data_IF_491592846276
#
_entry.id   IF_491592846276
#
_cell.length_a   1.000
_cell.length_b   1.000
_cell.length_c   1.000
_cell.angle_alpha   90.00
_cell.angle_beta   90.00
_cell.angle_gamma   90.00
#
_symmetry.space_group_name_H-M   'P 1'
#
loop_
_entity.id
_entity.type
_entity.pdbx_description
1 polymer ?
#
# COMPACT_ATOMS: atom_id res chain seq x y z
N UNK A 1 16.74 -21.00 -14.57
CA UNK A 1 17.54 -19.55 -14.20
C UNK A 1 17.07 -19.50 -12.94
N UNK A 2 18.49 -19.79 -11.84
CA UNK A 2 18.09 -19.30 -10.68
C UNK A 2 17.84 -18.15 -9.94
N UNK A 3 16.50 -17.66 -9.48
CA UNK A 3 16.32 -16.60 -8.69
C UNK A 3 17.51 -16.36 -7.98
N UNK A 4 18.29 -14.99 -8.26
CA UNK A 4 19.28 -14.74 -7.19
C UNK A 4 18.76 -14.35 -6.14
N UNK A 5 19.08 -15.28 -4.82
CA UNK A 5 18.32 -15.41 -3.44
C UNK A 5 18.95 -14.07 -2.68
N UNK A 6 17.71 -12.85 -2.36
CA UNK A 6 18.28 -12.07 -1.68
C UNK A 6 18.89 -12.07 -0.45
N UNK A 7 19.66 -11.13 -0.38
CA UNK A 7 20.01 -11.52 1.48
C UNK A 7 18.40 -11.01 2.26
N UNK A 8 18.42 -12.06 3.39
CA UNK A 8 17.46 -11.29 4.26
C UNK A 8 16.90 -10.09 5.28
N UNK A 9 18.48 -9.40 5.06
CA UNK A 9 18.34 -8.08 5.69
C UNK A 9 17.61 -7.27 4.37
N UNK A 10 18.14 -7.69 2.89
CA UNK A 10 17.65 -6.69 2.16
C UNK A 10 15.94 -6.46 2.14
N UNK A 11 15.46 -7.90 2.49
CA UNK A 11 14.08 -8.57 2.40
C UNK A 11 13.60 -7.79 3.27
N UNK A 12 14.06 -8.04 4.49
CA UNK A 12 13.27 -6.75 5.68
C UNK A 12 13.37 -5.09 5.70
N UNK A 13 14.42 -5.31 4.70
CA UNK A 13 14.45 -3.06 4.79
C UNK A 13 13.38 -2.92 3.90
N UNK A 14 13.26 -3.99 2.56
CA UNK A 14 12.36 -3.46 1.84
C UNK A 14 10.27 -3.72 2.56
N UNK A 15 10.50 -4.80 3.48
CA UNK A 15 8.98 -4.89 3.93
C UNK A 15 9.00 -3.96 4.65
N UNK A 16 10.08 -3.53 5.86
CA UNK A 16 9.94 -1.97 6.75
C UNK A 16 9.50 -0.86 5.84
N UNK A 17 10.12 -0.58 4.60
CA UNK A 17 9.81 0.39 3.79
C UNK A 17 8.24 0.78 2.94
N UNK A 18 8.10 -0.99 2.76
CA UNK A 18 6.87 -1.03 2.40
C UNK A 18 5.70 -0.92 4.01
N UNK A 19 5.91 -1.36 4.65
CA UNK A 19 4.76 -1.53 5.45
C UNK A 19 4.66 0.23 5.95
N UNK A 20 5.94 1.02 6.25
CA UNK A 20 5.64 2.88 6.21
C UNK A 20 5.05 3.39 4.75
N UNK A 21 5.12 2.69 3.80
CA UNK A 21 4.34 3.31 2.92
C UNK A 21 3.31 2.82 2.97
N UNK A 22 2.35 1.67 3.51
CA UNK A 22 1.25 1.92 3.42
C UNK A 22 0.66 2.40 4.30
N UNK A 23 1.04 2.58 5.72
CA UNK A 23 0.50 3.70 6.66
C UNK A 23 0.50 4.95 6.68
N UNK A 24 1.05 5.90 5.77
CA UNK A 24 1.01 6.68 4.74
C UNK A 24 -0.16 6.76 4.03
N UNK A 25 -0.36 5.87 3.07
CA UNK A 25 -1.60 5.73 2.24
C UNK A 25 -2.91 5.48 3.29
N UNK A 26 -2.77 4.51 4.14
CA UNK A 26 -3.83 4.42 5.17
C UNK A 26 -4.69 5.56 5.83
N UNK A 27 -3.39 6.31 6.35
CA UNK A 27 -3.46 7.41 6.98
C UNK A 27 -4.03 9.06 6.36
N UNK A 28 -3.75 8.93 4.60
CA UNK A 28 -4.46 9.60 3.40
C UNK A 28 -5.90 9.06 3.37
N UNK A 29 -6.32 7.65 3.20
CA UNK A 29 -7.60 7.16 2.85
C UNK A 29 -8.48 7.56 4.07
N UNK A 30 -7.99 7.57 5.58
CA UNK A 30 -8.91 7.98 6.54
C UNK A 30 -8.81 9.39 6.66
N UNK A 31 -8.07 10.71 6.12
CA UNK A 31 -8.52 11.53 6.08
C UNK A 31 -9.17 12.06 5.00
N UNK A 32 -9.19 11.75 3.81
CA UNK A 32 -10.09 11.32 2.59
C UNK A 32 -11.91 10.85 3.32
N UNK A 33 -11.81 10.16 3.69
CA UNK A 33 -13.17 9.37 4.85
C UNK A 33 -13.51 10.39 5.45
N UNK A 34 -12.77 11.18 6.40
CA UNK A 34 -13.29 11.89 7.40
C UNK A 34 -14.60 12.74 7.25
N UNK A 35 -15.33 13.55 7.81
CA UNK A 35 -15.76 14.22 7.64
C UNK A 35 -15.19 15.73 7.06
N UNK A 36 -14.32 15.96 7.91
CA UNK A 36 -13.79 17.15 7.61
C UNK A 36 -12.67 16.80 6.77
N UNK A 37 -12.21 16.05 5.71
CA UNK A 37 -11.33 15.67 5.27
C UNK A 37 -11.39 16.21 3.46
N UNK A 38 -10.89 17.58 3.10
CA UNK A 38 -11.70 17.87 2.06
C UNK A 38 -12.61 18.57 2.08
N UNK A 39 -12.78 19.98 2.97
CA UNK A 39 -13.12 20.98 2.33
C UNK A 39 -12.84 21.31 1.11
N UNK A 40 -13.25 21.03 0.27
CA UNK A 40 -12.88 21.93 -1.51
C UNK A 40 -12.85 23.27 -1.45
N UNK A 41 -11.65 24.09 -0.85
CA UNK A 41 -11.67 25.44 -0.78
C UNK A 41 -11.72 25.91 -2.57
N UNK A 42 -13.04 26.09 -3.24
CA UNK A 42 -13.44 26.49 -4.29
C UNK A 42 -13.23 27.98 -4.09
N UNK A 43 -11.47 28.17 -4.56
CA UNK A 43 -11.37 29.51 -4.42
C UNK A 43 -11.51 29.87 -6.53
N UNK A 44 -12.61 30.22 -6.59
CA UNK A 44 -13.14 30.77 -8.23
C UNK A 44 -13.18 29.74 -9.38
N UNK A 45 -14.00 29.68 -10.45
CA UNK A 45 -14.27 28.57 -11.02
C UNK A 45 -13.07 28.10 -12.11
N UNK A 46 -11.84 27.99 -11.37
CA UNK A 46 -11.05 27.09 -11.95
C UNK A 46 -10.72 25.41 -10.93
N UNK A 47 -11.28 24.83 -12.04
CA UNK A 47 -11.97 23.61 -11.24
C UNK A 47 -10.49 22.79 -10.83
N UNK A 48 -10.53 22.40 -9.40
CA UNK A 48 -9.27 22.22 -8.56
C UNK A 48 -8.73 20.73 -8.67
N UNK A 49 -9.57 20.31 -10.10
CA UNK A 49 -9.77 18.67 -10.32
C UNK A 49 -8.23 18.29 -10.72
N UNK A 50 -7.23 18.66 -10.76
CA UNK A 50 -5.74 18.45 -11.41
C UNK A 50 -4.84 17.44 -10.30
N UNK A 51 -5.24 17.66 -9.30
CA UNK A 51 -4.25 17.11 -8.13
C UNK A 51 -5.34 16.00 -7.31
N UNK A 52 -6.60 15.65 -7.13
CA UNK A 52 -7.38 14.75 -6.15
C UNK A 52 -7.02 13.55 -7.22
N UNK A 53 -5.80 12.91 -6.19
CA UNK A 53 -5.36 11.62 -6.43
C UNK A 53 -7.05 10.76 -5.65
N UNK A 54 -7.80 10.49 -6.99
CA UNK A 54 -8.81 9.62 -6.40
C UNK A 54 -9.07 8.89 -5.25
N UNK A 55 -9.64 8.35 -4.52
CA UNK A 55 -10.07 7.12 -3.51
C UNK A 55 -9.49 6.04 -3.91
N UNK A 56 -10.10 5.57 -5.15
CA UNK A 56 -10.25 4.66 -5.63
C UNK A 56 -8.17 4.26 -6.10
N UNK A 57 -7.78 5.39 -6.76
CA UNK A 57 -6.40 5.09 -6.82
C UNK A 57 -5.44 4.72 -5.28
N UNK A 58 -5.78 5.78 -4.43
CA UNK A 58 -5.51 5.46 -3.06
C UNK A 58 -5.40 3.86 -2.93
N UNK A 59 -6.83 3.14 -2.64
CA UNK A 59 -7.30 2.18 -2.51
C UNK A 59 -6.53 1.38 -3.20
N UNK A 60 -6.52 1.66 -4.43
CA UNK A 60 -5.41 0.61 -5.62
C UNK A 60 -4.16 -0.11 -5.08
N UNK A 61 -3.38 0.93 -4.91
CA UNK A 61 -2.27 1.62 -4.34
C UNK A 61 -1.85 0.74 -2.70
N UNK A 62 -3.31 1.19 -1.58
CA UNK A 62 -3.21 -0.18 -0.28
C UNK A 62 -2.99 -1.41 -0.90
N UNK A 63 -3.96 -1.86 -1.59
CA UNK A 63 -4.17 -3.65 -2.30
C UNK A 63 -2.69 -3.66 -2.83
N UNK A 64 -1.87 -3.20 -3.75
CA UNK A 64 -0.61 -3.41 -3.95
C UNK A 64 0.14 -3.45 -3.05
N UNK A 65 0.55 -2.31 -2.00
CA UNK A 65 0.91 -3.03 -0.64
C UNK A 65 1.09 -3.74 0.09
N UNK A 66 -0.41 -4.37 0.05
CA UNK A 66 -0.63 -5.48 1.01
C UNK A 66 -0.10 -6.59 0.50
N UNK A 67 -0.15 -7.12 -1.10
CA UNK A 67 0.05 -8.14 -1.98
C UNK A 67 1.75 -7.92 -1.54
N UNK A 68 2.30 -7.04 -1.74
CA UNK A 68 3.34 -6.64 -1.47
C UNK A 68 4.19 -7.16 -0.17
N UNK A 69 3.66 -7.15 0.73
CA UNK A 69 3.92 -7.04 1.90
C UNK A 69 3.74 -8.50 2.33
N UNK A 70 2.89 -9.22 1.93
CA UNK A 70 2.33 -11.12 1.67
C UNK A 70 3.49 -11.66 0.96
N UNK A 71 4.18 -11.43 -0.28
CA UNK A 71 5.65 -11.78 -1.25
C UNK A 71 6.72 -11.43 -0.40
N UNK A 72 6.93 -10.34 0.23
CA UNK A 72 8.10 -9.80 1.32
C UNK A 72 8.41 -11.22 2.32
N UNK A 73 6.95 -11.20 3.22
CA UNK A 73 6.87 -11.92 4.52
C UNK A 73 6.91 -13.43 4.20
N UNK A 74 6.71 -14.22 2.70
CA UNK A 74 6.75 -15.27 1.77
C UNK A 74 8.24 -15.80 1.76
N UNK A 75 8.96 -15.12 1.06
CA UNK A 75 10.35 -14.86 0.86
C UNK A 75 11.52 -14.88 2.28
N UNK A 76 10.80 -13.88 2.92
CA UNK A 76 11.63 -14.09 4.60
C UNK A 76 11.14 -15.59 5.18
N UNK A 77 9.87 -15.88 5.21
CA UNK A 77 9.30 -17.56 5.82
C UNK A 77 10.26 -18.57 4.75
N UNK A 78 10.58 -18.58 3.50
CA UNK A 78 11.48 -19.21 2.82
C UNK A 78 10.35 -20.20 2.03
N UNK A 79 9.38 -19.86 2.02
CA UNK A 79 7.81 -20.44 1.41
C UNK A 79 8.15 -19.91 0.26
N UNK A 80 7.64 -21.29 -0.72
CA UNK A 80 8.02 -20.88 -2.23
C UNK A 80 6.61 -20.26 -2.59
N UNK A 81 6.80 -19.48 -3.76
CA UNK A 81 5.58 -19.13 -4.58
C UNK A 81 4.44 -19.93 -4.88
N UNK A 82 4.12 -21.10 -4.25
CA UNK A 82 3.35 -22.05 -4.39
C UNK A 82 2.81 -22.61 -3.03
N UNK A 83 2.69 -21.67 -2.21
CA UNK A 83 2.21 -21.58 -0.73
C UNK A 83 1.57 -20.35 -0.44
N UNK A 84 1.70 -19.44 -0.89
CA UNK A 84 1.23 -18.11 -0.38
C UNK A 84 0.04 -17.65 -1.09
N UNK A 85 -0.56 -18.57 -1.54
CA UNK A 85 -2.43 -18.00 -1.88
C UNK A 85 -3.04 -18.42 -0.73
N UNK A 86 -3.06 -16.96 0.61
CA UNK A 86 -4.19 -17.44 1.28
C UNK A 86 -4.05 -16.50 2.71
N UNK A 87 -3.60 -15.15 2.43
CA UNK A 87 -3.84 -14.64 3.79
C UNK A 87 -4.21 -13.23 3.14
N UNK A 88 -5.47 -12.66 3.26
CA UNK A 88 -6.05 -11.67 3.00
C UNK A 88 -6.43 -11.51 4.79
N UNK A 89 -5.77 -10.31 5.27
CA UNK A 89 -6.53 -9.98 6.76
C UNK A 89 -7.47 -8.81 6.14
N UNK A 90 -8.78 -9.88 6.83
CA UNK A 90 -10.06 -9.30 6.64
C UNK A 90 -10.33 -8.16 7.93
N UNK A 91 -9.66 -7.41 7.71
CA UNK A 91 -10.44 -7.03 9.56
C UNK A 91 -11.33 -5.68 9.17
N UNK A 92 -12.35 -6.33 9.92
CA UNK A 92 -13.44 -5.46 10.34
C UNK A 92 -14.26 -4.48 9.97
#
# INVERSE_FOLDING_TARGET
MAARRRSKETVRTELERTRTRLDLYLAREQEMLSKDGVQLYTIGSRNLQRYQTPLTAIQDEIERLRKRISELEAELAGQSARRAVGVVPRDW
#
